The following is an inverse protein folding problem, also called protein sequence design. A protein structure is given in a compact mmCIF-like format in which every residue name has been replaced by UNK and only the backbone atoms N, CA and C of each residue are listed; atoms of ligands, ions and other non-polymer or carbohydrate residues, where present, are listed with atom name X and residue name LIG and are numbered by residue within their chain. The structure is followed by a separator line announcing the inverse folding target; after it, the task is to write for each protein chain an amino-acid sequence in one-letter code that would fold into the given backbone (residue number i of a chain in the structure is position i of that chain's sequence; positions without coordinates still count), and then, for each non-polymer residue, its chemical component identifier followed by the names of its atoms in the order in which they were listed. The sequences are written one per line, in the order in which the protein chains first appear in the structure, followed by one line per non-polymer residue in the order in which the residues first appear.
data_IF_053625859628
#
_entry.id   IF_053625859628
#
_cell.length_a   1.000
_cell.length_b   1.000
_cell.length_c   1.000
_cell.angle_alpha   90.00
_cell.angle_beta   90.00
_cell.angle_gamma   90.00
#
_symmetry.space_group_name_H-M   'P 1'
#
loop_
_entity.id
_entity.type
_entity.pdbx_description
1 polymer ?
#
# COMPACT_ATOMS: atom_id res chain seq x y z
N UNK A 1 12.04 32.39 4.25
CA UNK A 1 12.12 31.30 3.46
C UNK A 1 12.11 30.02 3.93
N UNK A 2 10.66 29.93 3.61
CA UNK A 2 10.41 27.90 4.06
C UNK A 2 12.00 27.05 4.02
N UNK A 3 12.36 26.98 5.13
CA UNK A 3 13.49 26.02 4.96
C UNK A 3 12.69 24.74 4.58
N UNK A 4 12.92 24.06 3.60
CA UNK A 4 12.47 22.66 3.08
C UNK A 4 13.05 21.48 4.01
N UNK A 5 12.28 21.15 5.24
CA UNK A 5 13.01 20.39 6.04
C UNK A 5 13.24 18.57 5.15
N UNK A 6 12.92 18.86 4.13
CA UNK A 6 12.66 17.44 3.06
C UNK A 6 13.86 17.10 2.31
N UNK A 7 14.52 18.85 1.84
CA UNK A 7 15.45 18.79 1.58
C UNK A 7 16.79 18.84 2.88
N UNK A 8 16.21 19.50 3.67
CA UNK A 8 17.64 19.57 5.07
C UNK A 8 17.73 17.49 5.53
N UNK A 9 16.75 17.13 5.45
CA UNK A 9 17.28 15.73 5.87
C UNK A 9 17.72 14.43 4.84
N UNK A 10 17.57 15.36 3.32
CA UNK A 10 18.43 14.63 2.27
C UNK A 10 20.05 14.92 2.57
N UNK A 11 20.31 16.11 2.96
CA UNK A 11 21.67 17.04 3.00
C UNK A 11 22.37 16.09 3.90
N UNK A 12 21.62 16.46 5.10
CA UNK A 12 21.60 15.73 6.16
C UNK A 12 20.95 14.90 7.28
N UNK A 13 21.38 13.08 7.11
CA UNK A 13 20.57 12.64 8.09
C UNK A 13 19.88 12.53 9.29
N UNK A 14 18.43 12.43 9.86
CA UNK A 14 18.29 12.48 11.12
C UNK A 14 19.52 12.34 11.77
N UNK A 15 20.32 10.92 11.66
CA UNK A 15 21.08 10.19 12.63
C UNK A 15 22.70 11.14 12.40
N UNK A 16 22.97 11.68 11.88
CA UNK A 16 23.95 12.59 11.74
C UNK A 16 23.92 14.42 12.58
N UNK A 17 22.60 14.51 12.80
CA UNK A 17 22.62 15.55 13.54
C UNK A 17 22.38 15.28 14.72
N UNK A 18 22.73 16.78 15.88
CA UNK A 18 22.57 17.00 16.57
C UNK A 18 22.00 16.71 18.37
N UNK A 19 22.13 16.22 19.46
CA UNK A 19 21.01 15.79 20.25
C UNK A 19 19.44 17.07 20.30
N UNK A 20 19.81 18.60 20.31
CA UNK A 20 19.69 19.63 20.09
C UNK A 20 18.34 20.10 19.01
N UNK A 21 19.05 19.40 17.87
CA UNK A 21 17.86 19.26 16.44
C UNK A 21 17.45 17.88 16.23
N UNK A 22 17.80 16.83 17.23
CA UNK A 22 16.86 15.87 16.88
C UNK A 22 15.27 15.99 17.71
N UNK A 23 15.65 16.56 18.87
CA UNK A 23 14.93 16.96 20.02
C UNK A 23 13.88 18.26 19.07
N UNK A 24 14.48 18.90 18.43
CA UNK A 24 13.55 19.82 17.63
C UNK A 24 12.30 19.05 16.48
N UNK A 25 13.39 18.77 15.98
CA UNK A 25 12.61 17.85 14.65
C UNK A 25 11.25 16.92 14.74
N UNK A 26 12.08 16.04 16.30
CA UNK A 26 10.71 15.25 17.01
C UNK A 26 9.71 15.75 17.69
N UNK A 27 9.76 17.22 18.21
CA UNK A 27 8.67 18.45 18.56
C UNK A 27 7.99 18.90 17.89
N UNK A 28 8.60 19.12 16.59
CA UNK A 28 7.97 19.76 15.77
C UNK A 28 6.99 18.66 14.59
N UNK A 29 7.05 17.98 14.54
CA UNK A 29 6.86 16.10 14.08
C UNK A 29 7.37 16.62 12.49
N UNK A 30 6.54 15.12 12.16
CA UNK A 30 6.86 15.38 10.28
C UNK A 30 6.40 16.41 9.57
N UNK A 31 7.19 17.14 8.89
CA UNK A 31 6.92 17.94 8.05
C UNK A 31 6.18 17.53 7.14
N UNK A 32 4.69 17.57 6.88
CA UNK A 32 3.16 16.75 6.37
C UNK A 32 3.27 18.25 5.34
N UNK A 33 3.72 17.90 4.10
CA UNK A 33 3.35 18.74 2.96
C UNK A 33 1.87 19.19 3.02
N UNK A 34 1.56 20.60 3.05
CA UNK A 34 -0.08 20.43 2.96
C UNK A 34 -0.54 20.22 1.66
N UNK A 35 -0.75 18.34 1.65
CA UNK A 35 -1.61 17.92 0.86
C UNK A 35 -2.98 18.51 0.59
N UNK A 36 -2.50 19.79 -0.79
CA UNK A 36 -3.43 20.34 -1.85
C UNK A 36 -4.20 19.23 -2.01
N UNK A 37 -5.16 18.77 -1.50
CA UNK A 37 -6.23 17.42 -1.89
C UNK A 37 -7.19 18.41 -3.15
N UNK A 38 -6.37 18.20 -3.91
CA UNK A 38 -7.36 17.85 -5.21
C UNK A 38 -8.12 17.25 -5.00
N UNK A 39 -9.73 17.15 -5.62
CA UNK A 39 -10.46 15.94 -4.90
C UNK A 39 -10.21 14.96 -5.83
N UNK A 40 -9.11 14.55 -6.15
CA UNK A 40 -8.53 13.18 -6.76
C UNK A 40 -9.35 12.44 -4.98
N UNK A 41 -10.26 12.09 -5.22
CA UNK A 41 -10.98 10.87 -4.53
C UNK A 41 -10.29 9.91 -4.84
N UNK A 42 -9.62 8.53 -4.01
CA UNK A 42 -9.63 7.84 -4.46
C UNK A 42 -10.99 7.19 -4.65
N UNK A 43 -11.46 7.43 -5.73
CA UNK A 43 -12.68 6.82 -6.20
C UNK A 43 -13.07 5.44 -6.75
N UNK A 44 -13.32 4.60 -5.57
CA UNK A 44 -13.11 2.67 -6.35
C UNK A 44 -14.45 3.16 -7.77
N UNK A 45 -13.35 2.75 -8.61
CA UNK A 45 -13.64 2.93 -9.95
C UNK A 45 -14.75 1.25 -10.68
N UNK A 46 -16.00 1.36 -9.60
CA UNK A 46 -16.96 0.13 -10.13
C UNK A 46 -17.08 -0.53 -11.72
N UNK A 47 -16.07 0.69 -12.61
CA UNK A 47 -16.39 0.13 -13.74
C UNK A 47 -15.53 -0.66 -14.45
N UNK A 48 -14.52 -0.67 -13.18
CA UNK A 48 -12.94 -1.98 -13.40
C UNK A 48 -13.44 -3.84 -12.92
N UNK A 49 -14.69 -3.37 -12.24
CA UNK A 49 -15.26 -4.37 -11.35
C UNK A 49 -16.81 -5.10 -12.80
N UNK A 50 -16.99 -3.97 -12.92
CA UNK A 50 -18.19 -4.37 -13.80
C UNK A 50 -17.71 -5.22 -15.69
N UNK A 51 -16.03 -5.48 -15.32
CA UNK A 51 -15.24 -6.29 -16.56
C UNK A 51 -14.74 -7.21 -16.53
N UNK A 52 -14.93 -7.93 -15.23
CA UNK A 52 -13.46 -9.09 -14.32
C UNK A 52 -14.54 -9.72 -13.90
N UNK A 53 -15.08 -10.84 -13.93
CA UNK A 53 -16.54 -11.91 -13.28
C UNK A 53 -16.05 -11.94 -12.26
N UNK A 54 -14.66 -12.07 -11.70
CA UNK A 54 -14.27 -12.57 -10.50
C UNK A 54 -12.79 -12.15 -10.05
N UNK A 55 -12.81 -10.90 -9.02
CA UNK A 55 -11.47 -10.57 -8.83
C UNK A 55 -11.04 -11.64 -7.68
N UNK A 56 -11.27 -13.02 -7.52
CA UNK A 56 -10.49 -14.13 -7.32
C UNK A 56 -11.16 -15.24 -7.86
N UNK A 57 -12.77 -15.74 -8.13
CA UNK A 57 -13.89 -16.98 -8.58
C UNK A 57 -13.07 -17.72 -9.86
N UNK A 58 -13.01 -17.11 -10.99
CA UNK A 58 -12.79 -17.61 -12.71
C UNK A 58 -11.29 -18.40 -12.22
N UNK A 59 -11.21 -19.09 -13.33
CA UNK A 59 -10.14 -20.21 -12.92
C UNK A 59 -8.83 -19.70 -13.52
N UNK A 60 -8.73 -18.61 -14.14
CA UNK A 60 -7.80 -18.15 -15.51
C UNK A 60 -7.14 -17.63 -14.62
N UNK A 61 -7.09 -16.21 -14.49
CA UNK A 61 -6.27 -15.28 -13.46
C UNK A 61 -6.02 -15.97 -12.01
N UNK A 62 -6.83 -16.89 -11.45
CA UNK A 62 -5.87 -17.70 -10.40
C UNK A 62 -5.06 -18.62 -10.59
N UNK A 63 -5.07 -19.13 -11.70
CA UNK A 63 -4.51 -19.89 -12.11
C UNK A 63 -2.77 -18.70 -12.92
N UNK A 64 -3.07 -18.06 -13.41
CA UNK A 64 -2.59 -16.70 -13.64
C UNK A 64 -1.29 -15.87 -12.43
N UNK A 65 -2.28 -15.84 -11.07
CA UNK A 65 -1.00 -15.12 -10.06
C UNK A 65 -0.52 -16.27 -9.47
N UNK A 66 -1.49 -18.05 -8.97
CA UNK A 66 -0.87 -18.71 -8.60
C UNK A 66 0.42 -19.42 -9.21
N UNK A 67 0.66 -19.45 -11.21
CA UNK A 67 1.60 -19.53 -11.46
C UNK A 67 3.11 -18.72 -11.54
N UNK A 68 2.58 -17.18 -11.56
CA UNK A 68 3.34 -16.37 -11.09
C UNK A 68 4.08 -16.07 -10.02
N UNK A 69 3.23 -16.34 -8.75
CA UNK A 69 3.59 -16.42 -7.13
C UNK A 69 4.49 -17.62 -6.65
N UNK A 70 4.23 -18.44 -7.21
CA UNK A 70 5.20 -20.00 -7.36
C UNK A 70 6.04 -20.17 -7.36
N UNK A 71 6.67 -19.06 -8.57
CA UNK A 71 7.69 -19.28 -8.90
C UNK A 71 9.02 -17.85 -7.78
N UNK A 72 8.04 -17.83 -7.24
CA UNK A 72 8.72 -16.22 -6.24
C UNK A 72 9.66 -16.67 -5.24
N UNK A 73 10.61 -16.49 -5.11
CA UNK A 73 11.48 -16.85 -3.74
C UNK A 73 10.70 -16.19 -2.49
N UNK A 74 10.69 -14.77 -2.24
CA UNK A 74 10.33 -14.08 -1.62
C UNK A 74 9.18 -13.31 -1.71
N UNK A 75 8.05 -14.12 -0.63
CA UNK A 75 6.81 -13.58 -0.30
C UNK A 75 6.23 -13.53 1.07
N UNK A 76 5.50 -12.03 0.85
CA UNK A 76 4.10 -11.97 2.23
C UNK A 76 3.22 -11.55 2.04
N UNK A 77 2.29 -12.27 2.68
CA UNK A 77 1.21 -11.81 3.17
C UNK A 77 0.32 -11.14 4.08
N UNK A 78 -0.31 -9.61 3.03
CA UNK A 78 -1.25 -9.05 4.06
C UNK A 78 -2.62 -8.88 4.38
N UNK A 79 -3.31 -9.31 5.51
CA UNK A 79 -5.02 -9.66 5.53
C UNK A 79 -5.37 -8.46 6.54
N UNK A 80 -6.11 -7.83 6.13
CA UNK A 80 -7.38 -6.99 6.49
C UNK A 80 -8.33 -7.19 7.12
N UNK A 81 -9.08 -6.98 8.07
CA UNK A 81 -10.85 -6.91 8.30
C UNK A 81 -11.15 -6.10 7.46
N UNK A 82 -11.94 -5.98 7.02
CA UNK A 82 -12.69 -4.92 6.53
C UNK A 82 -14.54 -5.08 6.29
N UNK A 83 -15.22 -4.60 6.21
CA UNK A 83 -16.94 -4.24 6.37
C UNK A 83 -17.06 -3.91 4.64
N UNK A 84 -18.05 -5.07 4.05
CA UNK A 84 -18.42 -5.03 3.00
C UNK A 84 -19.90 -3.73 3.09
N UNK A 85 -20.57 -3.68 2.04
CA UNK A 85 -21.62 -2.77 2.17
C UNK A 85 -22.68 -3.10 3.10
N UNK A 86 -23.07 -4.31 3.17
CA UNK A 86 -24.17 -4.51 4.19
C UNK A 86 -23.14 -4.52 5.92
N UNK A 87 -22.41 -4.20 5.89
CA UNK A 87 -22.04 -3.88 7.27
C UNK A 87 -21.44 -5.41 8.01
N UNK A 88 -21.62 -6.70 7.14
CA UNK A 88 -20.73 -7.88 7.33
C UNK A 88 -19.04 -7.43 7.19
N UNK A 89 -18.89 -8.04 8.62
CA UNK A 89 -17.02 -8.45 8.49
C UNK A 89 -16.37 -9.44 7.49
N UNK A 90 -15.54 -9.17 6.45
CA UNK A 90 -14.54 -10.00 5.58
C UNK A 90 -13.24 -9.42 6.22
N UNK A 91 -12.97 -10.61 5.18
CA UNK A 91 -11.05 -10.47 5.50
C UNK A 91 -10.56 -10.40 3.87
N UNK A 92 -10.07 -9.40 4.09
CA UNK A 92 -9.13 -9.01 2.59
C UNK A 92 -7.83 -9.31 2.66
N UNK A 93 -7.58 -9.84 1.56
CA UNK A 93 -5.86 -10.98 1.37
C UNK A 93 -5.02 -10.06 0.31
N UNK A 94 -4.13 -9.88 0.77
CA UNK A 94 -3.02 -9.12 -0.58
C UNK A 94 -1.70 -10.25 -0.13
N UNK A 95 -1.44 -10.91 -1.46
CA UNK A 95 -0.11 -11.07 -1.51
C UNK A 95 0.85 -10.04 -2.49
N UNK A 96 1.97 -9.78 -1.58
CA UNK A 96 3.26 -9.25 -2.05
C UNK A 96 4.32 -10.49 -2.23
N UNK A 97 4.73 -10.23 -3.52
CA UNK A 97 6.37 -11.46 -3.70
C UNK A 97 7.28 -10.29 -4.78
N UNK A 98 8.02 -11.29 -4.67
CA UNK A 98 9.15 -10.46 -5.84
C UNK A 98 9.52 -11.70 -6.91
N UNK A 99 8.65 -10.70 -7.92
CA UNK A 99 9.03 -11.81 -9.28
C UNK A 99 9.73 -11.30 -10.72
N UNK A 100 11.17 -11.64 -11.08
CA UNK A 100 12.00 -11.07 -12.10
C UNK A 100 12.19 -9.68 -11.53
N UNK A 101 12.87 -9.87 -9.99
CA UNK A 101 13.65 -8.56 -9.63
C UNK A 101 12.67 -7.18 -9.64
N UNK A 102 11.26 -7.95 -9.55
CA UNK A 102 10.27 -6.52 -9.29
C UNK A 102 9.51 -7.17 -8.21
N UNK A 103 8.95 -6.24 -7.10
CA UNK A 103 7.98 -6.11 -6.24
C UNK A 103 6.53 -5.92 -7.08
N UNK A 104 6.27 -7.40 -6.73
CA UNK A 104 4.00 -7.47 -7.21
C UNK A 104 3.45 -7.75 -5.77
N UNK A 105 2.49 -6.91 -5.95
CA UNK A 105 1.04 -7.31 -5.22
C UNK A 105 0.03 -8.00 -6.04
N UNK A 106 -0.43 -8.76 -5.40
CA UNK A 106 -1.87 -9.37 -5.86
C UNK A 106 -3.11 -9.48 -5.07
N UNK A 107 -3.81 -8.77 -5.25
CA UNK A 107 -5.18 -8.84 -4.43
C UNK A 107 -5.81 -10.12 -4.55
N UNK A 108 -5.87 -10.83 -3.39
CA UNK A 108 -6.69 -12.13 -3.89
C UNK A 108 -8.35 -12.56 -3.31
N UNK A 109 -8.72 -11.54 -2.50
CA UNK A 109 -10.10 -11.46 -2.62
C UNK A 109 -10.38 -10.85 -1.24
N UNK A 110 -11.82 -11.33 -1.00
CA UNK A 110 -12.38 -10.77 0.18
C UNK A 110 -12.82 -12.40 0.67
N UNK A 111 -13.04 -12.27 1.92
CA UNK A 111 -13.35 -13.55 2.56
C UNK A 111 -14.35 -13.44 3.71
N UNK A 112 -15.67 -13.98 3.41
CA UNK A 112 -16.37 -13.80 4.83
C UNK A 112 -15.81 -14.93 5.86
N UNK A 113 -15.98 -13.75 6.99
CA UNK A 113 -15.42 -14.38 8.23
C UNK A 113 -16.61 -14.38 9.11
#
# INVERSE_FOLDING_TARGET
MINDIIQSLTDTPFECRNIAEKRSIIEFGRPTPLLITTANTRNFQMKWYEKIDWLCENKVIYNEIYNEVEFCFFISVQADETTDCAMYAQLSIIIRCVCKSKIIERFIGFFDI
#
